data_IF_723145309122
#
_entry.id   IF_723145309122
#
_cell.length_a   1.000
_cell.length_b   1.000
_cell.length_c   1.000
_cell.angle_alpha   90.00
_cell.angle_beta   90.00
_cell.angle_gamma   90.00
#
_symmetry.space_group_name_H-M   'P 1'
#
loop_
_entity.id
_entity.type
_entity.pdbx_description
1 polymer ?
#
# COMPACT_ATOMS: atom_id res chain seq x y z
N UNK A 1 6.18 -13.65 3.97
CA UNK A 1 6.10 -12.16 3.60
C UNK A 1 4.66 -11.30 3.72
N UNK A 2 4.79 -10.47 4.28
CA UNK A 2 3.17 -10.03 4.85
C UNK A 2 2.24 -9.45 3.27
N UNK A 3 1.27 -10.05 2.89
CA UNK A 3 0.55 -9.82 1.94
C UNK A 3 -1.15 -9.50 2.00
N UNK A 4 -1.57 -8.34 1.74
CA UNK A 4 -3.06 -7.71 1.51
C UNK A 4 -3.87 -7.99 1.13
N UNK A 5 -5.13 -8.76 1.14
CA UNK A 5 -6.02 -8.34 -0.07
C UNK A 5 -7.37 -7.72 0.53
N UNK A 6 -8.34 -7.16 -0.26
CA UNK A 6 -9.59 -6.69 -0.04
C UNK A 6 -10.67 -6.88 -1.02
N UNK A 7 -11.91 -6.93 -0.31
CA UNK A 7 -13.15 -7.23 -1.52
C UNK A 7 -14.65 -6.72 -0.61
N UNK A 8 -15.16 -6.36 -1.18
CA UNK A 8 -16.36 -5.67 -1.05
C UNK A 8 -17.49 -6.31 -0.38
N UNK A 9 -18.02 -6.17 1.03
CA UNK A 9 -19.35 -6.89 1.30
C UNK A 9 -20.55 -6.41 0.90
N UNK A 10 -21.66 -7.12 0.01
CA UNK A 10 -22.95 -6.60 -0.89
C UNK A 10 -23.98 -6.91 0.25
N UNK A 11 -24.23 -7.92 0.99
CA UNK A 11 -25.75 -8.65 0.83
C UNK A 11 -25.37 -9.28 2.44
N UNK A 12 -24.55 -9.83 2.70
CA UNK A 12 -24.12 -10.73 4.16
C UNK A 12 -23.43 -10.25 5.08
N UNK A 13 -23.40 -8.81 5.65
CA UNK A 13 -22.84 -8.15 6.30
C UNK A 13 -22.34 -9.23 7.81
N UNK A 14 -23.41 -9.36 8.29
CA UNK A 14 -23.71 -9.93 9.41
C UNK A 14 -22.97 -11.31 9.59
N UNK A 15 -23.39 -12.54 8.73
CA UNK A 15 -22.67 -13.60 8.38
C UNK A 15 -21.17 -13.12 8.33
N UNK A 16 -20.81 -12.27 7.20
CA UNK A 16 -19.33 -12.05 7.52
C UNK A 16 -18.71 -11.78 8.98
N UNK A 17 -19.70 -11.08 9.63
CA UNK A 17 -18.63 -10.60 10.73
C UNK A 17 -18.81 -12.06 12.14
N UNK A 18 -19.84 -12.70 11.87
CA UNK A 18 -19.77 -13.75 12.42
C UNK A 18 -18.91 -15.27 11.97
N UNK A 19 -18.46 -15.04 10.81
CA UNK A 19 -17.46 -15.80 10.45
C UNK A 19 -16.12 -15.58 11.14
N UNK A 20 -15.90 -14.07 11.04
CA UNK A 20 -14.57 -13.97 11.57
C UNK A 20 -14.20 -13.46 12.72
N UNK A 21 -15.30 -13.63 13.57
CA UNK A 21 -15.64 -13.81 15.34
C UNK A 21 -15.40 -14.82 15.46
N UNK A 22 -15.82 -16.37 14.71
CA UNK A 22 -16.02 -17.96 15.06
C UNK A 22 -14.66 -17.95 16.46
N UNK A 23 -15.01 -18.10 18.04
CA UNK A 23 -14.21 -18.63 18.88
C UNK A 23 -13.16 -19.56 18.69
N UNK A 24 -13.44 -20.39 18.03
CA UNK A 24 -12.51 -21.90 17.17
C UNK A 24 -10.97 -21.20 16.68
N UNK A 25 -11.34 -19.82 15.56
CA UNK A 25 -10.45 -19.27 15.21
C UNK A 25 -9.82 -18.15 16.05
N UNK A 26 -10.29 -17.85 16.70
CA UNK A 26 -9.78 -16.43 17.48
C UNK A 26 -9.04 -16.82 18.93
N UNK A 27 -8.94 -17.92 19.15
CA UNK A 27 -8.26 -18.07 20.44
C UNK A 27 -9.32 -18.21 21.53
N UNK A 28 -10.58 -18.41 21.28
CA UNK A 28 -11.47 -17.78 21.76
C UNK A 28 -11.79 -16.72 22.15
N UNK A 29 -11.88 -15.94 21.15
CA UNK A 29 -12.18 -14.67 20.75
C UNK A 29 -11.28 -13.44 22.06
N UNK A 30 -10.46 -14.12 22.26
CA UNK A 30 -9.29 -12.91 22.84
C UNK A 30 -8.41 -12.42 21.97
N UNK A 31 -8.45 -12.73 20.37
CA UNK A 31 -7.99 -12.33 19.15
C UNK A 31 -8.42 -11.44 18.22
N UNK A 32 -10.38 -11.21 19.09
CA UNK A 32 -11.00 -10.31 18.43
C UNK A 32 -10.89 -8.48 19.16
N UNK A 33 -11.03 -7.60 18.10
CA UNK A 33 -11.11 -5.63 18.88
C UNK A 33 -11.77 -5.24 17.63
N UNK A 34 -12.99 -4.34 18.02
CA UNK A 34 -13.54 -3.32 17.37
C UNK A 34 -13.11 -2.45 17.68
N UNK A 35 -13.44 -1.14 17.07
CA UNK A 35 -13.66 0.33 17.01
C UNK A 35 -14.72 0.72 16.68
N UNK A 36 -15.55 1.85 17.18
CA UNK A 36 -16.86 2.87 17.25
C UNK A 36 -17.86 1.47 17.10
N UNK A 37 -17.41 0.26 17.33
CA UNK A 37 -18.87 -0.56 17.35
C UNK A 37 -18.71 -1.64 18.66
N UNK A 38 -19.80 -2.52 19.21
CA UNK A 38 -19.38 -3.32 19.40
C UNK A 38 -19.24 -4.63 18.77
N UNK A 39 -18.72 -6.06 19.40
CA UNK A 39 -18.22 -7.10 18.37
C UNK A 39 -19.24 -7.63 17.63
N UNK A 40 -20.46 -7.77 18.65
CA UNK A 40 -21.69 -8.70 18.50
C UNK A 40 -22.80 -7.83 17.59
N UNK A 41 -22.68 -6.53 17.64
CA UNK A 41 -23.55 -5.21 17.66
C UNK A 41 -23.04 -4.63 15.96
N UNK A 42 -21.91 -5.12 15.75
CA UNK A 42 -21.69 -4.35 14.42
C UNK A 42 -22.16 -4.22 13.32
N UNK A 43 -23.05 -5.15 13.21
CA UNK A 43 -23.96 -5.15 11.68
C UNK A 43 -25.33 -3.86 12.01
N UNK A 44 -25.55 -4.32 13.40
CA UNK A 44 -26.68 -2.75 13.47
C UNK A 44 -25.95 -1.94 13.20
N UNK A 45 -24.82 -1.34 14.07
CA UNK A 45 -24.41 -0.27 14.56
C UNK A 45 -23.75 0.45 13.13
N UNK A 46 -22.71 -0.49 11.72
CA UNK A 46 -22.75 -0.08 10.59
C UNK A 46 -24.48 0.03 9.87
N UNK A 47 -25.35 -0.34 10.06
CA UNK A 47 -26.24 -0.05 9.34
C UNK A 47 -26.64 1.25 9.79
N UNK A 48 -26.81 1.60 11.23
CA UNK A 48 -27.05 2.87 11.52
C UNK A 48 -26.93 4.12 11.12
N UNK A 49 -25.13 3.56 10.88
CA UNK A 49 -24.34 5.06 10.63
C UNK A 49 -24.51 5.11 8.80
N UNK A 50 -24.73 4.01 8.01
CA UNK A 50 -25.41 4.13 6.88
C UNK A 50 -26.49 4.96 6.44
N UNK A 51 -27.43 4.27 7.25
CA UNK A 51 -29.15 5.18 7.42
C UNK A 51 -28.85 6.04 8.00
N UNK A 52 -28.09 6.90 8.78
CA UNK A 52 -27.96 8.14 9.00
C UNK A 52 -27.34 9.16 7.55
N UNK A 53 -26.50 8.25 7.15
CA UNK A 53 -25.28 8.52 6.22
C UNK A 53 -26.79 8.85 4.69
N UNK A 54 -27.64 8.52 4.78
CA UNK A 54 -28.04 8.56 3.20
C UNK A 54 -27.40 7.14 2.33
N UNK A 55 -27.00 6.02 2.96
CA UNK A 55 -26.41 5.22 1.66
C UNK A 55 -26.89 4.49 0.96
N UNK A 56 -27.02 4.67 -0.12
CA UNK A 56 -28.17 3.72 -1.23
C UNK A 56 -27.22 2.73 -1.77
N UNK A 57 -25.68 2.84 -1.44
CA UNK A 57 -24.98 2.22 -2.36
C UNK A 57 -24.96 0.41 -1.82
N UNK A 58 -24.30 -0.11 -2.87
CA UNK A 58 -24.36 -2.07 -2.85
C UNK A 58 -23.41 -2.26 -1.67
N UNK A 59 -22.82 -1.62 -1.64
CA UNK A 59 -21.38 -1.91 -0.35
C UNK A 59 -21.65 -1.90 0.96
N UNK A 60 -21.86 -2.64 1.39
CA UNK A 60 -22.35 -2.83 2.94
C UNK A 60 -21.02 -2.19 4.00
N UNK A 61 -20.08 -2.94 4.12
CA UNK A 61 -18.84 -2.81 4.39
C UNK A 61 -17.45 -3.89 3.70
N UNK A 62 -16.35 -3.50 3.81
CA UNK A 62 -15.47 -3.97 3.00
C UNK A 62 -14.55 -4.81 3.80
N UNK A 63 -14.08 -6.28 3.45
CA UNK A 63 -13.50 -6.99 4.70
C UNK A 63 -11.82 -6.91 3.70
N UNK A 64 -11.11 -6.65 4.57
CA UNK A 64 -9.21 -6.23 4.51
C UNK A 64 -8.65 -7.83 5.20
N UNK A 65 -8.06 -8.55 4.57
CA UNK A 65 -6.95 -10.03 4.91
C UNK A 65 -5.48 -9.04 5.11
N UNK A 66 -4.85 -9.52 6.25
CA UNK A 66 -3.88 -9.49 6.10
C UNK A 66 -3.17 -10.89 6.51
N UNK A 67 -2.17 -11.35 5.53
CA UNK A 67 -1.36 -12.47 6.33
C UNK A 67 -0.10 -12.15 6.60
N UNK A 68 0.28 -13.16 6.92
CA UNK A 68 1.89 -13.15 7.83
C UNK A 68 2.66 -14.66 6.97
N UNK A 69 3.95 -14.38 6.94
CA UNK A 69 4.47 -15.50 6.97
C UNK A 69 4.65 -16.93 8.09
N UNK A 70 4.71 -17.92 7.78
CA UNK A 70 4.45 -18.70 8.76
C UNK A 70 5.73 -18.47 10.03
N UNK A 71 5.99 -19.01 11.07
CA UNK A 71 6.47 -18.72 12.02
C UNK A 71 7.27 -17.13 12.01
N UNK A 72 6.71 -16.19 11.63
CA UNK A 72 7.13 -15.13 11.47
C UNK A 72 6.77 -13.91 12.61
N UNK A 73 5.83 -14.60 13.54
CA UNK A 73 5.02 -13.52 14.40
C UNK A 73 4.41 -14.24 15.08
N UNK A 74 3.94 -13.47 16.08
CA UNK A 74 2.69 -14.45 17.17
C UNK A 74 1.17 -13.88 17.36
N UNK A 75 0.50 -14.36 17.33
CA UNK A 75 -1.19 -14.16 17.08
C UNK A 75 -1.01 -12.61 17.40
N UNK A 76 -0.56 -12.37 19.27
CA UNK A 76 -0.72 -11.20 19.73
C UNK A 76 -0.05 -10.14 18.74
N UNK A 77 1.34 -10.20 18.70
CA UNK A 77 1.70 -9.21 17.53
C UNK A 77 1.25 -9.14 16.35
N UNK A 78 0.63 -10.01 15.36
CA UNK A 78 0.10 -10.04 14.35
C UNK A 78 -1.04 -8.91 14.44
N UNK A 79 -2.08 -9.58 15.94
CA UNK A 79 -3.16 -8.64 15.97
C UNK A 79 -3.00 -7.20 16.32
N UNK A 80 -1.94 -6.77 17.24
CA UNK A 80 -1.39 -5.67 17.19
C UNK A 80 -1.35 -4.93 16.05
N UNK A 81 -0.41 -5.10 14.93
CA UNK A 81 -0.01 -4.91 13.93
C UNK A 81 -1.11 -4.64 13.54
N UNK A 82 -2.16 -5.21 12.98
CA UNK A 82 -3.84 -5.27 12.34
C UNK A 82 -4.41 -4.21 13.25
N UNK A 83 -4.93 -3.87 14.04
CA UNK A 83 -4.80 -2.65 14.74
C UNK A 83 -3.93 -1.58 14.39
N UNK A 84 -2.81 -1.90 14.66
CA UNK A 84 -1.93 -0.66 13.68
C UNK A 84 -2.43 -0.12 12.22
N UNK A 85 -2.35 -0.90 11.19
CA UNK A 85 -3.41 -0.75 10.23
C UNK A 85 -4.77 -0.14 9.61
N UNK A 86 -4.79 -1.23 10.85
CA UNK A 86 -6.74 -0.30 10.78
C UNK A 86 -6.88 1.11 11.03
N UNK A 87 -5.76 1.68 12.12
CA UNK A 87 -6.00 3.36 13.09
C UNK A 87 -5.26 3.92 11.07
N UNK A 88 -4.50 3.41 10.84
CA UNK A 88 -3.44 4.16 9.99
C UNK A 88 -4.36 4.13 8.70
N UNK A 89 -5.34 3.28 7.90
CA UNK A 89 -6.37 3.34 7.07
C UNK A 89 -7.49 3.58 7.00
N UNK A 90 -8.24 3.64 8.85
CA UNK A 90 -9.53 4.14 8.82
C UNK A 90 -9.21 5.83 9.47
N UNK A 91 -8.07 5.69 10.55
CA UNK A 91 -7.98 7.38 10.71
C UNK A 91 -9.28 7.64 11.60
N UNK A 92 -9.56 6.59 12.21
CA UNK A 92 -10.69 6.60 13.32
C UNK A 92 -11.80 7.05 13.39
N UNK A 93 -12.21 6.80 11.92
CA UNK A 93 -13.68 7.28 11.38
C UNK A 93 -14.55 6.52 10.74
N UNK A 94 -14.03 5.00 10.81
CA UNK A 94 -15.05 4.23 10.35
C UNK A 94 -15.06 3.38 11.08
N UNK A 95 -16.41 2.40 11.92
CA UNK A 95 -16.84 1.60 12.44
C UNK A 95 -16.24 0.17 11.97
N UNK A 96 -15.49 -0.61 12.55
CA UNK A 96 -15.02 -2.02 12.26
C UNK A 96 -14.32 -2.81 13.35
N UNK A 97 -14.23 -4.59 13.01
CA UNK A 97 -14.27 -5.77 13.57
C UNK A 97 -12.63 -6.31 12.91
N UNK A 98 -11.33 -6.45 14.18
CA UNK A 98 -10.51 -6.88 13.80
C UNK A 98 -10.12 -8.21 14.24
N UNK A 99 -10.32 -9.52 13.60
CA UNK A 99 -9.71 -10.60 14.52
C UNK A 99 -8.53 -11.07 13.81
N UNK A 100 -7.98 -11.56 14.76
CA UNK A 100 -6.92 -12.79 14.29
C UNK A 100 -7.06 -13.94 14.09
N UNK A 101 -6.72 -14.50 12.97
CA UNK A 101 -7.21 -16.31 12.52
C UNK A 101 -5.76 -17.00 12.79
N UNK A 102 -5.79 -18.39 13.53
CA UNK A 102 -4.82 -19.21 14.19
C UNK A 102 -5.36 -20.12 13.57
N UNK A 103 -6.52 -20.58 13.14
CA UNK A 103 -6.66 -22.19 12.54
C UNK A 103 -6.00 -22.49 11.59
N UNK A 104 -5.12 -21.25 10.62
CA UNK A 104 -4.26 -22.45 9.39
C UNK A 104 -2.85 -22.29 9.83
N UNK A 105 -1.91 -22.60 8.56
CA UNK A 105 -0.39 -22.82 8.85
C UNK A 105 0.08 -21.13 8.81
N UNK A 106 -0.77 -20.34 8.70
CA UNK A 106 -0.40 -18.86 8.58
C UNK A 106 -1.41 -18.13 9.57
N UNK A 107 -0.61 -17.43 10.47
CA UNK A 107 -1.77 -16.07 10.96
C UNK A 107 -1.98 -15.52 10.17
N UNK A 108 -3.33 -14.54 9.80
CA UNK A 108 -3.85 -13.87 9.16
C UNK A 108 -5.13 -12.90 10.02
N UNK A 109 -5.01 -11.59 9.71
CA UNK A 109 -6.00 -10.62 10.24
C UNK A 109 -7.10 -10.70 9.15
N UNK A 110 -8.55 -10.60 9.92
CA UNK A 110 -9.36 -9.98 9.29
C UNK A 110 -9.75 -8.82 9.65
N UNK A 111 -9.98 -7.30 8.81
CA UNK A 111 -10.85 -6.53 9.28
C UNK A 111 -11.77 -6.52 8.49
N UNK A 112 -13.18 -6.28 9.33
CA UNK A 112 -14.46 -5.94 8.03
C UNK A 112 -14.57 -4.19 8.82
N UNK A 113 -14.79 -3.59 8.47
CA UNK A 113 -15.13 -2.18 8.16
C UNK A 113 -16.39 -1.60 7.58
N UNK A 114 -16.98 -0.35 7.94
CA UNK A 114 -18.36 0.01 7.49
C UNK A 114 -18.02 0.82 6.44
N UNK A 115 -18.29 0.70 5.46
CA UNK A 115 -18.44 1.37 3.96
C UNK A 115 -18.82 3.26 4.05
N UNK A 116 -19.27 3.70 5.08
CA UNK A 116 -19.16 4.58 5.43
C UNK A 116 -18.52 5.00 6.66
N UNK A 117 -18.18 6.63 6.92
CA UNK A 117 -17.64 7.16 7.96
C UNK A 117 -18.62 7.65 9.08
N UNK A 118 -18.37 7.70 10.31
CA UNK A 118 -19.67 7.89 11.22
C UNK A 118 -19.12 9.17 11.92
N UNK A 119 -18.50 10.08 11.38
CA UNK A 119 -17.98 11.78 11.15
C UNK A 119 -18.47 12.41 9.99
N UNK A 120 -17.91 11.70 8.74
CA UNK A 120 -18.27 12.88 8.02
C UNK A 120 -20.03 12.55 7.51
N UNK A 121 -19.97 10.89 7.08
CA UNK A 121 -20.64 10.34 6.87
C UNK A 121 -20.53 10.14 4.83
N UNK A 122 -19.07 10.06 4.58
CA UNK A 122 -18.45 10.11 3.39
C UNK A 122 -18.19 8.38 3.32
N UNK A 123 -18.80 7.93 1.95
CA UNK A 123 -18.06 6.25 1.44
C UNK A 123 -16.37 6.50 1.20
N UNK A 124 -16.13 4.97 1.52
CA UNK A 124 -14.63 4.76 1.68
C UNK A 124 -14.47 5.11 0.68
N UNK A 125 -13.13 5.74 -0.16
CA UNK A 125 -12.71 5.42 -1.59
C UNK A 125 -11.89 4.14 -1.93
N UNK A 126 -12.90 3.38 -2.72
CA UNK A 126 -12.31 2.12 -2.72
C UNK A 126 -11.86 2.43 -4.36
N UNK A 127 -10.76 2.19 -4.47
CA UNK A 127 -9.99 2.12 -5.54
C UNK A 127 -8.51 1.66 -5.62
N UNK A 128 -7.68 1.73 -7.30
CA UNK A 128 -6.20 0.59 -7.04
C UNK A 128 -5.45 1.99 -6.00
N UNK A 129 -5.45 3.17 -6.20
CA UNK A 129 -4.40 4.40 -5.38
C UNK A 129 -4.67 3.68 -3.77
N UNK A 130 -6.08 4.04 -3.46
CA UNK A 130 -6.28 3.71 -2.00
C UNK A 130 -5.95 1.86 -1.62
N UNK A 131 -5.83 0.76 -2.88
CA UNK A 131 -5.40 -0.15 -2.35
C UNK A 131 -3.69 -0.27 -2.08
N UNK A 132 -2.95 0.49 -2.69
CA UNK A 132 -1.47 0.73 -3.22
C UNK A 132 -0.92 1.72 -1.87
N UNK A 133 -1.95 2.22 -1.06
CA UNK A 133 -2.02 2.86 -0.05
C UNK A 133 -2.18 1.97 1.02
N UNK A 134 -3.04 0.93 1.16
CA UNK A 134 -2.95 0.27 2.32
C UNK A 134 -1.57 -0.93 2.05
N UNK A 135 -1.53 -1.35 1.45
CA UNK A 135 -0.43 -2.39 1.04
C UNK A 135 1.19 -1.67 1.69
N UNK A 136 1.18 -0.63 0.61
CA UNK A 136 2.38 0.13 1.52
C UNK A 136 2.44 1.13 3.08
N UNK A 137 1.14 1.15 4.02
CA UNK A 137 1.23 1.13 5.00
C UNK A 137 1.40 -0.32 5.76
N UNK A 138 0.60 -1.65 5.30
CA UNK A 138 1.10 -2.88 5.72
C UNK A 138 2.59 -3.08 5.73
N UNK A 139 2.76 -3.18 4.80
CA UNK A 139 4.50 -3.22 4.53
C UNK A 139 5.34 -2.08 5.16
N UNK A 140 5.00 -1.17 5.50
CA UNK A 140 5.88 -0.31 6.46
C UNK A 140 5.92 -1.08 7.93
N UNK A 141 4.78 -1.03 8.32
CA UNK A 141 4.29 -1.79 9.79
C UNK A 141 4.91 -2.95 10.35
N UNK A 142 4.91 -3.70 9.17
CA UNK A 142 5.72 -4.92 9.19
C UNK A 142 6.80 -4.84 9.06
N UNK A 143 7.50 -3.55 8.44
CA UNK A 143 9.12 -3.74 8.41
C UNK A 143 9.40 -2.82 10.08
N UNK A 144 9.15 -2.22 10.28
CA UNK A 144 8.84 -1.60 11.73
C UNK A 144 8.69 -2.89 12.65
N UNK A 145 8.26 -3.39 12.70
CA UNK A 145 8.24 -5.03 13.60
C UNK A 145 9.20 -6.07 13.42
N UNK A 146 9.95 -5.43 12.34
CA UNK A 146 11.02 -6.88 11.88
C UNK A 146 10.69 -7.58 10.64
N UNK A 147 8.97 -7.96 10.84
CA UNK A 147 9.09 -8.68 9.62
C UNK A 147 8.84 -8.31 8.14
N UNK A 148 9.48 -9.73 7.38
CA UNK A 148 9.31 -9.86 5.94
C UNK A 148 8.14 -9.10 5.10
N UNK A 149 8.93 -8.66 4.01
CA UNK A 149 7.97 -7.41 3.14
C UNK A 149 7.78 -7.72 1.63
N UNK A 150 6.91 -7.71 0.71
CA UNK A 150 7.61 -7.67 -0.40
C UNK A 150 7.96 -6.62 -1.11
N UNK A 151 9.43 -6.86 -1.38
CA UNK A 151 10.20 -5.64 -2.12
C UNK A 151 9.18 -5.63 -3.53
N UNK A 152 8.83 -4.22 -3.61
CA UNK A 152 8.52 -3.57 -4.77
C UNK A 152 9.73 -3.56 -5.84
N UNK A 153 9.46 -4.19 -7.36
CA UNK A 153 10.44 -4.50 -8.14
C UNK A 153 11.23 -5.53 -8.41
N UNK A 154 11.19 -6.45 -7.46
CA UNK A 154 11.74 -7.63 -7.38
C UNK A 154 10.29 -8.17 -8.50
N UNK A 155 10.14 -8.26 -9.57
CA UNK A 155 9.37 -8.77 -10.36
C UNK A 155 8.19 -7.90 -10.94
N UNK A 156 7.69 -7.38 -11.73
CA UNK A 156 6.82 -7.69 -12.11
C UNK A 156 5.97 -9.47 -12.08
N UNK A 157 5.36 -9.36 -11.21
CA UNK A 157 4.49 -10.89 -11.43
C UNK A 157 4.30 -11.57 -12.94
N UNK A 158 5.26 -12.10 -12.96
CA UNK A 158 4.20 -12.56 -14.64
C UNK A 158 3.30 -13.02 -14.56
N UNK A 159 2.55 -13.07 -15.59
CA UNK A 159 1.34 -13.30 -15.62
C UNK A 159 1.46 -14.95 -15.32
N UNK A 160 0.78 -16.14 -15.01
CA UNK A 160 1.03 -17.45 -15.05
C UNK A 160 0.88 -18.12 -16.23
N UNK A 161 0.21 -17.84 -17.20
CA UNK A 161 0.78 -17.78 -18.89
C UNK A 161 2.08 -17.60 -19.19
N UNK A 162 2.61 -16.58 -18.94
CA UNK A 162 4.12 -15.85 -19.65
C UNK A 162 5.11 -16.69 -18.46
N UNK A 163 4.66 -16.82 -17.35
CA UNK A 163 5.77 -17.56 -16.44
C UNK A 163 6.21 -18.79 -16.85
N UNK A 164 5.17 -19.89 -17.65
CA UNK A 164 5.19 -21.26 -17.63
C UNK A 164 5.39 -20.65 -19.13
N UNK A 165 4.97 -20.43 -20.33
CA UNK A 165 5.37 -20.19 -21.41
C UNK A 165 7.25 -19.56 -21.31
N UNK A 166 7.68 -19.19 -20.49
CA UNK A 166 9.10 -18.92 -20.89
C UNK A 166 9.83 -19.72 -20.27
N UNK A 167 9.45 -20.73 -19.25
CA UNK A 167 10.08 -21.91 -18.37
C UNK A 167 9.72 -22.77 -19.67
N UNK A 168 9.11 -23.06 -20.48
CA UNK A 168 9.10 -23.98 -20.98
C UNK A 168 9.21 -23.67 -22.72
N UNK A 169 9.84 -22.66 -23.18
CA UNK A 169 10.27 -22.06 -24.13
C UNK A 169 9.29 -22.09 -25.43
N UNK A 170 8.16 -22.11 -24.88
CA UNK A 170 7.12 -21.96 -25.54
C UNK A 170 7.03 -20.22 -26.08
N UNK A 171 7.23 -19.12 -25.55
CA UNK A 171 6.90 -18.38 -25.62
C UNK A 171 7.12 -17.69 -27.31
N UNK A 172 6.05 -17.27 -27.97
CA UNK A 172 5.65 -16.85 -29.31
C UNK A 172 6.65 -15.33 -29.48
N UNK A 173 6.33 -14.69 -28.54
CA UNK A 173 7.17 -13.30 -28.40
C UNK A 173 8.82 -12.99 -28.67
N UNK A 174 9.34 -13.95 -27.86
CA UNK A 174 10.65 -14.82 -27.59
C UNK A 174 10.89 -14.77 -28.97
N UNK A 175 10.51 -16.29 -29.46
CA UNK A 175 10.33 -16.73 -30.78
C UNK A 175 10.64 -16.01 -32.04
N UNK A 176 9.62 -14.65 -32.00
CA UNK A 176 9.15 -13.61 -33.15
C UNK A 176 10.64 -12.76 -33.05
N UNK A 177 10.72 -12.50 -31.91
CA UNK A 177 12.27 -11.56 -31.76
C UNK A 177 13.56 -12.50 -32.30
N UNK A 178 13.52 -13.41 -31.60
CA UNK A 178 14.96 -14.11 -32.45
C UNK A 178 14.81 -14.56 -34.06
N UNK A 179 13.72 -14.42 -34.45
CA UNK A 179 13.69 -15.16 -36.09
C UNK A 179 13.85 -13.36 -36.48
N UNK A 180 13.36 -12.26 -35.94
CA UNK A 180 13.82 -11.20 -36.73
C UNK A 180 14.76 -10.93 -36.60
N UNK A 181 15.29 -11.07 -35.08
CA UNK A 181 17.41 -10.58 -35.33
C UNK A 181 17.69 -11.53 -35.59
N UNK A 182 17.68 -12.66 -35.94
CA UNK A 182 18.34 -13.34 -37.11
C UNK A 182 18.40 -13.20 -38.41
N UNK A 183 17.47 -12.64 -39.17
CA UNK A 183 17.25 -12.24 -40.43
C UNK A 183 17.68 -11.46 -41.10
N UNK A 184 17.60 -10.09 -39.97
CA UNK A 184 18.15 -8.91 -40.05
C UNK A 184 19.33 -8.42 -40.69
N UNK A 185 20.67 -9.04 -40.28
CA UNK A 185 21.26 -9.10 -40.99
C UNK A 185 22.05 -9.86 -42.45
N UNK A 186 20.66 -10.70 -42.68
CA UNK A 186 21.08 -11.32 -44.32
C UNK A 186 19.89 -10.95 -44.94
N UNK A 187 18.84 -9.48 -44.87
CA UNK A 187 17.87 -9.25 -45.45
C UNK A 187 18.36 -8.14 -46.11
N UNK A 188 18.13 -7.32 -47.61
CA UNK A 188 17.77 -6.62 -47.95
C UNK A 188 17.41 -5.35 -47.20
N UNK A 189 16.05 -5.95 -47.68
CA UNK A 189 14.82 -4.43 -47.20
C UNK A 189 13.61 -5.65 -46.25
N UNK A 190 12.56 -4.69 -46.09
CA UNK A 190 11.59 -5.20 -44.82
C UNK A 190 10.69 -6.13 -45.39
N UNK A 191 10.86 -5.97 -47.02
CA UNK A 191 10.16 -6.85 -47.46
C UNK A 191 10.53 -8.34 -47.56
N UNK A 192 11.85 -8.08 -48.12
CA UNK A 192 12.57 -9.90 -47.74
C UNK A 192 12.65 -10.05 -46.73
N UNK A 193 12.46 -9.67 -45.51
CA UNK A 193 12.23 -9.55 -43.91
C UNK A 193 11.01 -10.74 -43.92
N UNK A 194 9.61 -9.87 -44.38
CA UNK A 194 8.11 -10.25 -43.71
C UNK A 194 8.11 -11.64 -45.05
N UNK A 195 8.77 -11.63 -46.42
CA UNK A 195 9.14 -13.03 -46.88
C UNK A 195 9.35 -14.54 -45.94
N UNK A 196 10.75 -14.11 -45.56
CA UNK A 196 11.51 -14.80 -45.09
C UNK A 196 10.78 -15.34 -43.96
N UNK A 197 10.14 -14.39 -43.06
CA UNK A 197 9.02 -14.86 -42.00
C UNK A 197 7.76 -15.73 -42.39
N UNK A 198 7.08 -15.16 -43.54
CA UNK A 198 6.43 -16.35 -44.14
C UNK A 198 6.93 -17.87 -44.49
N UNK A 199 7.97 -17.72 -45.08
CA UNK A 199 8.37 -19.28 -45.18
C UNK A 199 8.75 -19.49 -44.15
N UNK A 200 9.43 -19.22 -42.83
CA UNK A 200 9.59 -19.97 -41.44
C UNK A 200 8.10 -19.91 -40.82
N UNK A 201 6.68 -19.80 -41.74
CA UNK A 201 5.30 -20.46 -41.45
C UNK A 201 4.83 -19.36 -40.08
N UNK A 202 5.21 -17.78 -40.05
CA UNK A 202 4.16 -16.72 -39.57
C UNK A 202 3.09 -16.41 -40.42
N UNK A 203 2.36 -16.21 -40.19
CA UNK A 203 1.02 -15.16 -40.91
C UNK A 203 1.07 -13.72 -40.71
N UNK A 204 1.61 -13.28 -41.47
CA UNK A 204 1.75 -12.18 -41.85
C UNK A 204 0.28 -10.94 -41.67
N UNK A 205 0.08 -10.30 -41.00
CA UNK A 205 -1.00 -9.12 -41.24
C UNK A 205 -0.97 -7.79 -41.69
N UNK A 206 -0.73 -6.62 -42.38
CA UNK A 206 -0.57 -5.64 -42.13
C UNK A 206 -2.07 -4.51 -41.83
N UNK A 207 -1.53 -3.75 -41.68
CA UNK A 207 -3.14 -2.61 -40.93
C UNK A 207 -2.16 -1.22 -40.33
N UNK A 208 -2.70 -0.80 -39.23
CA UNK A 208 -1.72 -0.02 -38.30
C UNK A 208 -0.58 0.12 -37.99
N UNK A 209 -0.40 -1.37 -37.79
CA UNK A 209 0.44 -2.10 -37.01
C UNK A 209 0.65 -3.88 -37.50
N UNK A 210 1.62 -3.78 -37.98
CA UNK A 210 1.98 -5.27 -38.51
C UNK A 210 1.72 -6.28 -37.41
N UNK A 211 1.27 -7.49 -37.64
CA UNK A 211 0.57 -8.23 -36.76
C UNK A 211 1.52 -9.84 -37.25
N UNK A 212 2.13 -10.52 -36.20
CA UNK A 212 2.64 -11.66 -36.78
C UNK A 212 2.19 -12.73 -35.93
N UNK A 213 1.49 -13.92 -36.24
CA UNK A 213 1.19 -15.57 -35.78
C UNK A 213 1.61 -16.62 -36.31
N UNK A 214 2.33 -17.01 -35.05
CA UNK A 214 3.04 -18.76 -35.84
C UNK A 214 1.95 -19.74 -35.71
N UNK A 215 2.47 -20.67 -36.38
CA UNK A 215 1.90 -21.74 -36.09
C UNK A 215 1.79 -22.24 -34.78
N UNK A 216 0.05 -22.48 -34.69
CA UNK A 216 -0.76 -22.70 -33.46
C UNK A 216 -0.86 -21.71 -32.30
N UNK A 217 -0.35 -20.38 -32.83
CA UNK A 217 -0.60 -19.14 -32.25
C UNK A 217 -2.31 -18.13 -32.46
N UNK A 218 -3.05 -18.86 -31.47
CA UNK A 218 -4.41 -18.30 -31.41
C UNK A 218 -4.73 -16.52 -32.14
N UNK A 219 -4.00 -15.87 -31.30
CA UNK A 219 -3.74 -14.71 -31.19
C UNK A 219 -2.44 -13.80 -31.87
N UNK A 220 -2.47 -13.01 -32.81
CA UNK A 220 -1.70 -12.15 -33.51
C UNK A 220 -0.84 -11.73 -32.39
N UNK A 221 0.57 -11.32 -32.95
CA UNK A 221 1.21 -10.29 -31.68
C UNK A 221 1.88 -8.90 -32.94
N UNK A 222 1.15 -7.55 -32.21
CA UNK A 222 1.55 -6.68 -32.92
C UNK A 222 3.00 -6.54 -32.64
N UNK A 223 3.86 -6.22 -33.63
CA UNK A 223 5.23 -5.27 -33.57
C UNK A 223 5.43 -3.96 -32.42
N UNK A 224 4.38 -3.56 -32.11
CA UNK A 224 4.53 -2.21 -30.87
C UNK A 224 4.58 -2.96 -29.91
N UNK A 225 4.12 -4.47 -29.42
CA UNK A 225 4.13 -5.23 -28.40
C UNK A 225 5.09 -5.87 -28.10
N UNK A 226 6.13 -5.93 -29.41
CA UNK A 226 7.61 -6.43 -29.19
C UNK A 226 8.56 -5.69 -28.69
N UNK A 227 8.58 -4.20 -28.74
CA UNK A 227 9.49 -3.31 -27.82
C UNK A 227 9.48 -2.46 -28.67
N UNK A 228 10.64 -1.20 -28.29
CA UNK A 228 10.99 -0.14 -29.19
C UNK A 228 12.07 -0.59 -30.18
N UNK A 229 12.35 -1.34 -30.48
CA UNK A 229 13.76 -2.01 -31.23
C UNK A 229 12.87 -3.20 -32.34
N UNK A 230 11.63 -2.97 -32.24
CA UNK A 230 10.65 -3.88 -33.17
C UNK A 230 9.63 -3.23 -33.60
N UNK A 231 9.23 -1.94 -33.36
CA UNK A 231 8.92 -0.99 -34.81
C UNK A 231 8.92 -1.68 -35.82
N UNK A 232 8.15 -1.16 -36.88
CA UNK A 232 8.14 -1.29 -38.36
C UNK A 232 9.45 -0.15 -38.45
N UNK A 233 9.43 0.91 -38.37
CA UNK A 233 10.39 1.94 -38.30
C UNK A 233 11.90 1.43 -37.93
N UNK A 234 12.00 0.78 -36.41
CA UNK A 234 12.77 0.62 -36.08
C UNK A 234 13.29 -0.51 -36.74
N UNK A 235 12.84 -1.66 -37.26
CA UNK A 235 13.37 -2.59 -38.29
C UNK A 235 13.70 -2.22 -39.74
N UNK A 236 12.95 -1.27 -40.16
CA UNK A 236 13.64 -0.86 -41.38
C UNK A 236 15.09 -0.05 -41.08
N UNK A 237 14.93 0.89 -39.94
CA UNK A 237 16.64 1.85 -39.35
C UNK A 237 17.43 0.24 -39.10
N UNK A 238 17.22 -1.08 -38.50
CA UNK A 238 18.02 -1.87 -38.56
C UNK A 238 18.86 -2.56 -39.63
N UNK A 239 18.06 -2.89 -40.64
CA UNK A 239 18.15 -3.27 -41.78
C UNK A 239 19.34 -2.52 -42.73
N UNK A 240 18.85 -1.33 -42.71
CA UNK A 240 19.44 -0.31 -43.56
C UNK A 240 21.06 -0.02 -42.54
N UNK A 241 21.30 -0.40 -41.37
CA UNK A 241 22.37 -0.22 -40.44
C UNK A 241 22.59 1.28 -39.64
N UNK A 242 21.41 1.61 -39.83
CA UNK A 242 21.27 3.14 -39.47
C UNK A 242 20.18 3.57 -38.16
N UNK A 243 19.78 2.31 -37.45
CA UNK A 243 19.63 2.15 -36.14
C UNK A 243 20.28 2.96 -35.28
N UNK A 244 19.88 4.40 -34.64
CA UNK A 244 19.99 5.02 -33.25
C UNK A 244 19.31 4.75 -32.57
N UNK A 245 19.22 3.73 -31.60
CA UNK A 245 18.36 3.93 -30.30
C UNK A 245 17.90 4.94 -29.75
N UNK A 246 16.69 5.60 -29.93
CA UNK A 246 15.97 6.42 -29.86
C UNK A 246 16.45 6.98 -28.36
N UNK A 247 17.49 7.18 -27.60
CA UNK A 247 17.13 7.54 -26.03
C UNK A 247 16.52 9.22 -25.86
N UNK A 248 15.73 8.59 -24.87
CA UNK A 248 14.73 9.29 -24.51
C UNK A 248 15.64 10.86 -23.79
N UNK A 249 15.02 11.64 -24.42
CA UNK A 249 15.37 13.22 -23.92
C UNK A 249 16.11 12.53 -22.21
N UNK A 250 17.58 12.94 -22.38
CA UNK A 250 17.96 12.96 -20.62
C UNK A 250 17.33 14.10 -20.17
N UNK A 251 15.89 13.78 -19.24
CA UNK A 251 15.81 14.64 -18.04
C UNK A 251 16.80 14.86 -17.05
N UNK A 252 17.55 15.60 -16.78
CA UNK A 252 18.77 15.70 -15.83
C UNK A 252 18.00 15.11 -14.56
N UNK A 253 18.13 13.83 -14.41
CA UNK A 253 18.11 13.06 -12.89
C UNK A 253 19.02 13.97 -12.00
N UNK A 254 17.84 14.56 -11.42
CA UNK A 254 19.02 15.35 -9.91
C UNK A 254 19.15 14.36 -8.56
N UNK A 255 18.07 13.46 -8.91
CA UNK A 255 18.05 12.38 -7.74
C UNK A 255 19.15 11.85 -7.30
N UNK A 256 19.79 12.04 -5.97
CA UNK A 256 21.29 10.99 -5.43
C UNK A 256 20.30 9.84 -5.37
N UNK A 257 21.14 8.52 -5.57
CA UNK A 257 20.98 7.33 -4.81
C UNK A 257 22.16 6.71 -4.54
N UNK A 258 21.85 5.51 -3.93
CA UNK A 258 23.13 4.69 -3.55
C UNK A 258 23.78 4.55 -4.62
N UNK A 259 25.08 4.41 -3.89
CA UNK A 259 26.38 4.04 -4.70
C UNK A 259 25.87 1.98 -5.00
N UNK A 260 26.46 1.66 -5.70
CA UNK A 260 26.74 -0.03 -5.63
C UNK A 260 28.12 -0.46 -4.80
N UNK A 261 28.03 -1.33 -3.97
CA UNK A 261 29.31 -1.85 -3.11
C UNK A 261 29.60 -2.60 -4.36
N UNK A 262 30.52 -2.15 -4.88
CA UNK A 262 31.37 -3.16 -6.24
C UNK A 262 32.21 -4.41 -5.31
N UNK A 263 32.72 -4.28 -4.56
CA UNK A 263 33.33 -5.21 -3.70
C UNK A 263 32.34 -6.53 -3.77
N UNK A 264 30.89 -6.06 -2.83
CA UNK A 264 30.13 -7.18 -2.31
C UNK A 264 28.85 -7.36 -3.57
N UNK A 265 29.22 -6.89 -4.71
CA UNK A 265 28.41 -7.07 -5.86
C UNK A 265 28.58 -8.45 -6.83
N UNK A 266 27.82 -9.57 -6.58
CA UNK A 266 28.16 -10.73 -6.95
C UNK A 266 28.07 -10.19 -8.42
N UNK A 267 26.64 -9.78 -8.65
CA UNK A 267 26.69 -8.96 -10.22
C UNK A 267 27.60 -8.23 -11.05
N UNK A 268 28.66 -7.61 -9.98
CA UNK A 268 29.80 -6.72 -10.55
C UNK A 268 31.25 -7.59 -10.66
N UNK A 269 31.07 -9.03 -9.95
CA UNK A 269 32.14 -9.53 -9.84
C UNK A 269 31.87 -10.80 -10.68
N UNK A 270 30.42 -10.97 -11.10
CA UNK A 270 30.40 -12.02 -12.16
C UNK A 270 30.14 -11.09 -13.60
N UNK A 271 30.25 -9.84 -13.91
CA UNK A 271 30.04 -9.13 -15.41
C UNK A 271 30.65 -7.94 -15.11
N UNK A 272 31.85 -7.77 -15.92
CA UNK A 272 32.68 -6.23 -16.28
C UNK A 272 31.65 -5.71 -16.95
N UNK A 273 30.14 -5.97 -18.16
CA UNK A 273 29.80 -5.03 -18.39
C UNK A 273 29.03 -4.38 -16.72
N UNK A 274 28.57 -4.52 -15.80
CA UNK A 274 27.93 -4.30 -14.98
C UNK A 274 29.00 -3.56 -14.04
N UNK A 275 29.88 -4.07 -13.52
CA UNK A 275 31.23 -4.10 -13.17
C UNK A 275 31.51 -2.09 -13.57
N UNK A 276 31.39 -1.87 -14.78
CA UNK A 276 31.72 -0.38 -15.46
C UNK A 276 30.53 0.27 -15.46
N UNK A 277 29.56 -0.49 -15.72
CA UNK A 277 28.24 1.01 -15.41
C UNK A 277 28.55 0.87 -13.88
N UNK A 278 28.74 0.14 -13.03
CA UNK A 278 28.55 0.52 -11.43
C UNK A 278 29.57 1.47 -11.05
N UNK A 279 30.66 1.66 -11.95
CA UNK A 279 31.83 2.35 -11.31
C UNK A 279 31.57 3.90 -12.04
N UNK A 280 30.87 3.59 -13.37
CA UNK A 280 30.23 4.80 -14.08
C UNK A 280 29.41 5.63 -13.08
N UNK A 281 28.17 4.79 -12.50
CA UNK A 281 27.25 5.11 -11.62
C UNK A 281 27.48 5.45 -10.72
N UNK A 282 28.77 5.08 -9.72
CA UNK A 282 29.28 5.62 -8.02
C UNK A 282 29.70 6.85 -8.42
N UNK A 283 30.45 6.94 -9.41
CA UNK A 283 31.16 8.48 -9.68
C UNK A 283 30.20 9.67 -9.96
N UNK A 284 29.35 9.35 -10.54
CA UNK A 284 27.77 10.15 -10.57
C UNK A 284 27.33 10.27 -9.51
N UNK A 285 27.04 9.42 -8.36
CA UNK A 285 26.59 9.69 -7.13
C UNK A 285 27.28 10.30 -6.61
N UNK A 286 28.58 9.85 -6.52
CA UNK A 286 29.52 10.79 -5.70
C UNK A 286 29.41 12.51 -5.74
N UNK A 287 29.87 12.51 -7.40
CA UNK A 287 29.60 14.38 -7.85
C UNK A 287 28.29 15.11 -7.35
N UNK A 288 27.46 13.94 -7.67
CA UNK A 288 25.93 14.47 -6.90
C UNK A 288 25.96 14.62 -5.79
N UNK A 289 26.62 14.06 -4.66
CA UNK A 289 26.84 13.85 -3.42
C UNK A 289 27.35 15.19 -2.74
N UNK A 290 28.51 15.38 -3.58
CA UNK A 290 29.75 16.18 -3.16
C UNK A 290 28.86 17.78 -3.44
N UNK A 291 28.31 17.60 -4.64
CA UNK A 291 27.45 18.88 -5.04
C UNK A 291 25.98 19.09 -4.35
N UNK A 292 26.02 18.13 -3.63
CA UNK A 292 24.45 18.46 -2.67
C UNK A 292 25.54 19.44 -1.10
N UNK A 293 26.42 18.89 -1.03
CA UNK A 293 27.13 19.06 0.29
C UNK A 293 27.33 20.80 -0.13
N UNK A 294 27.82 21.18 -1.11
CA UNK A 294 28.26 22.07 -1.51
C UNK A 294 27.14 23.41 -1.57
N UNK A 295 26.50 22.82 -2.27
CA UNK A 295 24.48 23.54 -2.02
C UNK A 295 24.35 23.99 -0.55
N UNK A 296 24.06 23.05 0.08
CA UNK A 296 23.58 22.85 1.31
C UNK A 296 24.79 23.63 2.61
N UNK A 297 25.58 24.08 2.05
CA UNK A 297 27.08 24.73 2.90
C UNK A 297 27.36 23.35 3.78
N UNK A 298 27.23 23.04 3.31
CA UNK A 298 27.87 21.46 4.60
C UNK A 298 29.83 21.42 3.76
N UNK A 299 30.37 21.80 4.72
CA UNK A 299 31.93 21.67 4.81
C UNK A 299 32.78 20.68 5.18
N UNK A 300 32.70 20.51 6.73
CA UNK A 300 32.61 19.45 7.41
C UNK A 300 31.68 18.00 7.64
N UNK A 301 32.14 17.05 7.51
CA UNK A 301 31.60 15.69 8.10
C UNK A 301 30.82 15.96 9.26
N UNK A 302 31.35 16.94 10.13
CA UNK A 302 30.40 16.62 10.98
C UNK A 302 29.59 17.85 11.34
N UNK A 303 29.55 18.76 10.34
CA UNK A 303 28.03 19.27 9.92
C UNK A 303 27.20 18.69 9.28
N UNK A 304 27.66 17.58 8.38
CA UNK A 304 26.44 16.82 7.60
C UNK A 304 25.66 15.82 8.45
N UNK A 305 26.56 15.30 9.85
CA UNK A 305 26.10 14.87 11.29
C UNK A 305 25.11 15.34 12.09
N UNK A 306 26.19 17.01 12.65
CA UNK A 306 24.70 17.84 12.96
C UNK A 306 23.45 17.77 12.06
N UNK A 307 23.65 18.21 10.86
CA UNK A 307 22.38 18.66 9.85
C UNK A 307 21.22 17.36 9.78
N UNK A 308 21.79 16.10 9.86
CA UNK A 308 21.01 15.12 10.05
C UNK A 308 20.49 14.38 11.48
N UNK A 309 21.47 14.89 12.34
CA UNK A 309 20.73 14.70 13.79
C UNK A 309 19.10 15.58 13.68
N UNK A 310 19.85 16.91 13.39
CA UNK A 310 18.50 18.12 13.98
C UNK A 310 17.17 17.51 12.88
N UNK A 311 17.71 17.04 11.58
CA UNK A 311 16.48 16.37 10.83
C UNK A 311 16.01 15.26 11.47
N UNK A 312 16.24 14.43 11.98
CA UNK A 312 15.89 13.65 12.92
C UNK A 312 15.22 14.00 13.79
N UNK A 313 15.50 15.04 14.91
CA UNK A 313 14.59 15.21 15.87
C UNK A 313 13.20 16.21 15.02
N UNK A 314 13.66 17.04 14.19
CA UNK A 314 12.10 17.38 13.60
C UNK A 314 11.30 16.50 12.80
N UNK A 315 11.73 15.51 12.45
CA UNK A 315 10.83 14.80 12.03
C UNK A 315 10.38 13.17 12.90
N UNK A 316 10.76 13.19 14.40
CA UNK A 316 10.01 12.59 15.34
C UNK A 316 9.40 13.72 15.43
N UNK A 317 10.02 14.71 15.96
CA UNK A 317 8.99 15.92 16.79
C UNK A 317 7.90 15.99 15.78
N UNK A 318 7.78 16.13 14.58
CA UNK A 318 6.42 16.08 13.66
C UNK A 318 5.91 14.85 13.75
N UNK A 319 6.33 14.00 13.80
CA UNK A 319 5.62 12.47 13.90
C UNK A 319 4.96 12.27 15.09
N UNK A 320 5.63 12.56 16.79
CA UNK A 320 4.19 12.75 17.14
C UNK A 320 3.61 13.19 17.06
N UNK A 321 3.68 15.05 17.03
CA UNK A 321 2.41 15.52 16.49
C UNK A 321 1.43 15.00 16.22
N UNK A 322 1.79 14.92 14.56
CA UNK A 322 0.55 14.00 14.18
C UNK A 322 0.21 12.47 14.88
N UNK A 323 0.50 11.84 15.25
CA UNK A 323 0.09 10.70 15.84
C UNK A 323 -0.56 11.32 17.11
N UNK A 324 -0.54 12.45 17.72
CA UNK A 324 -1.12 12.91 19.12
C UNK A 324 -2.53 13.68 18.65
N UNK A 325 -2.38 14.27 17.23
CA UNK A 325 -3.67 14.75 16.83
C UNK A 325 -4.36 13.88 16.44
N UNK A 326 -3.63 13.17 15.42
CA UNK A 326 -4.55 11.86 15.12
C UNK A 326 -5.37 10.64 16.36
N UNK A 327 -4.95 10.62 17.49
CA UNK A 327 -5.50 10.08 18.66
C UNK A 327 -6.66 11.02 19.07
N UNK A 328 -6.40 12.00 19.63
CA UNK A 328 -7.57 13.17 19.94
C UNK A 328 -8.28 12.97 18.77
N UNK A 329 -8.63 12.98 17.78
CA UNK A 329 -9.32 13.01 16.75
C UNK A 329 -10.42 12.01 16.75
N UNK A 330 -9.50 10.37 16.81
CA UNK A 330 -9.90 9.43 17.27
C UNK A 330 -11.01 9.47 18.48
N UNK A 331 -10.80 9.89 19.43
CA UNK A 331 -11.44 9.87 20.78
C UNK A 331 -12.95 10.63 20.70
N UNK A 332 -12.25 11.93 20.07
CA UNK A 332 -13.43 13.02 19.64
C UNK A 332 -14.59 12.16 19.00
N UNK A 333 -14.08 11.47 17.82
CA UNK A 333 -14.86 10.94 16.71
C UNK A 333 -16.14 9.82 17.74
N UNK A 334 -15.35 8.71 18.04
CA UNK A 334 -15.94 8.30 18.90
C UNK A 334 -17.29 8.39 20.41
N UNK A 335 -16.48 9.82 20.64
CA UNK A 335 -17.48 10.29 21.98
C UNK A 335 -18.72 11.04 21.26
N UNK A 336 -18.36 11.94 19.70
CA UNK A 336 -19.47 12.68 19.02
C UNK A 336 -20.59 11.42 18.58
N UNK A 337 -19.85 10.30 17.84
CA UNK A 337 -20.31 9.15 17.46
C UNK A 337 -21.50 8.66 18.79
N UNK A 338 -21.59 8.33 19.97
CA UNK A 338 -21.68 8.17 21.37
C UNK A 338 -23.07 8.90 21.93
N UNK A 339 -22.64 10.15 21.67
CA UNK A 339 -23.28 11.61 22.60
C UNK A 339 -24.85 11.74 21.61
N UNK A 340 -24.46 11.52 19.70
CA UNK A 340 -25.15 11.67 18.87
C UNK A 340 -26.36 10.26 18.90
N UNK A 341 -25.90 9.20 18.72
CA UNK A 341 -26.74 8.12 19.03
C UNK A 341 -27.65 8.21 20.50
N UNK A 342 -26.87 8.47 21.48
CA UNK A 342 -27.48 8.48 22.89
C UNK A 342 -28.50 9.32 22.96
N UNK A 343 -28.40 10.67 22.12
CA UNK A 343 -29.27 11.69 22.09
C UNK A 343 -30.30 11.46 21.56
N UNK A 344 -30.27 10.83 19.71
CA UNK A 344 -31.12 10.01 18.99
C UNK A 344 -32.36 9.19 19.69
N UNK A 345 -31.44 8.46 20.19
CA UNK A 345 -32.50 7.27 20.85
C UNK A 345 -32.86 7.27 21.91
N UNK A 346 -32.78 8.08 22.96
CA UNK A 346 -32.98 8.59 24.09
C UNK A 346 -34.67 8.42 24.45
N UNK A 347 -35.65 9.29 23.20
CA UNK A 347 -36.84 9.06 23.59
C UNK A 347 -37.42 7.95 23.43
N UNK A 348 -36.80 7.08 22.56
CA UNK A 348 -37.51 5.74 22.13
C UNK A 348 -37.16 4.52 23.63
N UNK A 349 -35.95 4.91 23.86
CA UNK A 349 -35.44 4.34 25.01
C UNK A 349 -36.22 4.57 26.49
N UNK A 350 -36.83 5.63 26.64
CA UNK A 350 -37.38 6.11 27.91
C UNK A 350 -38.69 5.98 27.16
N UNK A 351 -39.74 6.01 26.25
CA UNK A 351 -41.02 4.65 25.83
C UNK A 351 -40.34 3.50 26.36
N UNK A 352 -39.62 2.78 25.76
CA UNK A 352 -39.39 1.51 26.08
C UNK A 352 -39.35 1.04 27.55
N UNK A 353 -38.71 2.21 28.65
CA UNK A 353 -38.37 1.71 29.95
C UNK A 353 -40.13 1.93 30.98
N UNK A 354 -40.91 2.76 30.34
CA UNK A 354 -42.15 3.32 30.86
C UNK A 354 -43.38 1.86 29.73
N UNK A 355 -42.99 1.46 29.00
CA UNK A 355 -43.88 0.44 28.29
C UNK A 355 -44.50 -0.54 29.72
N UNK A 356 -45.67 -0.42 29.53
CA UNK A 356 -46.49 -1.75 30.24
C UNK A 356 -46.11 -3.46 29.47
N UNK A 357 -45.83 -3.31 28.27
CA UNK A 357 -45.85 -4.52 27.42
C UNK A 357 -44.05 -4.39 27.12
N UNK A 358 -43.15 -4.64 27.52
CA UNK A 358 -41.61 -4.41 27.41
C UNK A 358 -41.46 -5.33 25.61
N UNK A 359 -41.62 -6.57 25.84
CA UNK A 359 -41.45 -7.19 25.01
C UNK A 359 -41.40 -6.58 23.66
N UNK A 360 -43.31 -6.61 23.79
CA UNK A 360 -43.88 -6.28 22.17
C UNK A 360 -42.85 -4.83 22.12
N UNK A 361 -42.91 -3.94 22.59
CA UNK A 361 -42.17 -2.83 21.93
C UNK A 361 -40.58 -2.72 22.06
N UNK A 362 -39.85 -3.74 22.94
CA UNK A 362 -38.40 -4.27 22.00
C UNK A 362 -39.08 -5.11 20.98
N UNK A 363 -39.73 -6.00 20.73
CA UNK A 363 -39.73 -6.45 19.08
C UNK A 363 -39.49 -5.57 18.10
N UNK A 364 -40.85 -4.17 18.53
CA UNK A 364 -40.71 -3.27 17.36
C UNK A 364 -39.61 -2.42 17.55
N UNK A 365 -38.73 -2.20 18.29
CA UNK A 365 -37.43 -0.88 18.54
C UNK A 365 -36.45 -1.97 19.15
N UNK A 366 -36.41 -2.92 18.75
CA UNK A 366 -34.85 -4.06 19.03
C UNK A 366 -33.23 -3.37 18.64
N UNK A 367 -33.30 -2.76 17.24
CA UNK A 367 -31.96 -2.32 16.95
C UNK A 367 -32.06 -0.92 17.71
N UNK A 368 -33.31 0.18 18.23
CA UNK A 368 -33.31 1.15 18.56
C UNK A 368 -32.33 1.12 19.63
N UNK A 369 -33.12 0.29 20.95
CA UNK A 369 -32.77 -0.19 21.75
C UNK A 369 -31.43 -0.97 22.09
N UNK A 370 -30.88 -1.61 21.61
CA UNK A 370 -29.41 -2.16 21.56
C UNK A 370 -28.77 -0.85 21.02
N UNK A 371 -28.53 -0.28 20.20
CA UNK A 371 -27.74 1.21 19.78
C UNK A 371 -27.83 2.33 20.72
N UNK A 372 -29.03 2.39 21.80
CA UNK A 372 -28.78 2.98 22.81
C UNK A 372 -28.10 2.74 24.14
N UNK A 373 -28.60 0.96 24.07
CA UNK A 373 -27.43 0.54 25.72
C UNK A 373 -26.38 0.47 25.16
N UNK A 374 -25.85 0.24 23.71
CA UNK A 374 -24.22 0.18 23.02
C UNK A 374 -23.56 1.50 23.19
N UNK A 375 -24.31 2.85 23.06
CA UNK A 375 -23.72 3.96 23.22
C UNK A 375 -23.51 4.49 24.41
N UNK A 376 -24.71 4.16 25.73
CA UNK A 376 -25.06 4.53 26.99
C UNK A 376 -23.56 3.73 27.87
N UNK A 377 -23.30 2.58 27.01
CA UNK A 377 -22.19 1.77 27.74
C UNK A 377 -20.83 2.34 27.54
N UNK A 378 -20.94 2.68 26.06
CA UNK A 378 -19.51 3.12 26.02
C UNK A 378 -19.20 5.13 26.58
N UNK A 379 -20.20 5.62 26.41
CA UNK A 379 -20.37 6.82 27.36
C UNK A 379 -19.99 6.69 28.66
N UNK A 380 -20.31 5.59 29.41
CA UNK A 380 -20.36 5.16 30.53
C UNK A 380 -18.32 4.49 31.10
N UNK A 381 -18.02 4.13 30.23
CA UNK A 381 -16.63 3.57 30.01
C UNK A 381 -15.78 4.58 29.48
N UNK A 382 -15.74 5.70 28.32
CA UNK A 382 -15.56 6.95 28.43
C UNK A 382 -15.52 7.55 29.73
N UNK A 383 -15.61 7.23 30.74
CA UNK A 383 -16.27 8.23 32.12
C UNK A 383 -16.73 9.42 32.36
N UNK A 384 -17.78 9.82 31.22
CA UNK A 384 -18.80 10.66 30.62
C UNK A 384 -19.89 10.55 31.27
N UNK A 385 -19.76 11.62 32.20
CA UNK A 385 -20.65 12.06 33.67
C UNK A 385 -21.77 13.11 32.63
N UNK A 386 -21.66 14.06 32.37
CA UNK A 386 -22.57 14.86 31.38
C UNK A 386 -22.43 14.80 30.43
N UNK A 387 -23.37 14.48 29.04
CA UNK A 387 -23.20 14.89 27.90
C UNK A 387 -22.68 16.03 27.41
N UNK A 388 -21.34 16.03 26.68
CA UNK A 388 -20.77 16.76 25.98
C UNK A 388 -21.70 17.58 25.24
N UNK A 389 -21.06 18.78 25.03
CA UNK A 389 -21.82 19.71 23.57
C UNK A 389 -21.65 19.24 22.15
N UNK A 390 -22.26 18.82 21.71
CA UNK A 390 -21.66 18.40 20.14
C UNK A 390 -21.43 19.33 19.13
N UNK A 391 -21.52 20.58 19.18
CA UNK A 391 -21.30 21.84 18.42
C UNK A 391 -19.96 22.01 18.86
N UNK A 392 -19.74 21.80 20.06
CA UNK A 392 -18.13 22.11 20.58
C UNK A 392 -17.46 21.02 19.91
N UNK A 393 -17.57 19.95 20.17
CA UNK A 393 -16.56 18.73 19.48
C UNK A 393 -16.35 18.59 18.27
N UNK A 394 -17.76 19.04 17.51
CA UNK A 394 -17.43 18.87 15.99
C UNK A 394 -16.52 20.76 15.30
N UNK A 395 -16.57 21.12 16.20
CA UNK A 395 -15.79 22.52 16.01
C UNK A 395 -14.54 21.74 16.20
N UNK A 396 -14.04 21.48 17.65
CA UNK A 396 -13.03 20.96 18.11
C UNK A 396 -12.08 19.80 17.12
N UNK A 397 -12.91 18.98 16.37
CA UNK A 397 -12.78 17.81 15.41
C UNK A 397 -12.09 18.82 14.24
N UNK A 398 -12.79 19.63 13.50
CA UNK A 398 -12.57 19.91 12.38
C UNK A 398 -11.15 21.41 12.66
N UNK A 399 -11.22 21.69 13.57
CA UNK A 399 -9.85 22.26 13.96
C UNK A 399 -8.60 21.16 13.86
N UNK A 400 -8.83 20.26 15.04
CA UNK A 400 -7.62 19.63 14.72
C UNK A 400 -7.22 18.91 13.30
N UNK A 401 -8.27 18.27 12.42
CA UNK A 401 -8.14 18.13 11.23
C UNK A 401 -7.25 19.36 10.46
N UNK A 402 -7.87 20.75 9.98
CA UNK A 402 -6.58 21.76 10.21
C UNK A 402 -5.21 21.61 10.65
N UNK A 403 -4.95 21.77 11.74
CA UNK A 403 -4.01 21.20 12.15
C UNK A 403 -3.07 20.03 12.20
N UNK A 404 -3.82 19.18 11.66
CA UNK A 404 -3.08 17.28 11.40
C UNK A 404 -2.47 17.56 9.76
N UNK A 405 -3.39 18.00 8.74
CA UNK A 405 -3.29 18.91 7.31
C UNK A 405 -1.86 19.46 7.50
N UNK A 406 -1.58 20.52 8.26
CA UNK A 406 -0.47 21.44 8.03
C UNK A 406 0.67 20.73 8.17
N UNK A 407 0.77 19.91 10.10
CA UNK A 407 1.62 19.14 10.83
C UNK A 407 2.02 17.70 9.65
N UNK A 408 1.32 17.11 9.25
CA UNK A 408 1.34 16.04 8.10
C UNK A 408 2.41 16.79 6.44
N UNK A 409 2.11 17.97 6.30
CA UNK A 409 3.10 18.37 5.12
C UNK A 409 4.69 18.79 6.27
N UNK A 410 4.90 19.12 7.14
CA UNK A 410 5.80 19.17 7.73
C UNK A 410 6.76 17.94 8.05
N UNK A 411 5.87 16.84 8.69
CA UNK A 411 6.33 15.61 8.82
C UNK A 411 6.58 15.35 7.49
N UNK A 412 6.36 15.56 5.95
CA UNK A 412 6.39 14.91 4.66
C UNK A 412 7.88 15.52 4.49
N UNK A 413 8.05 16.66 4.31
CA UNK A 413 9.13 17.64 4.21
C UNK A 413 9.99 17.07 5.00
N UNK A 414 10.13 16.78 6.37
CA UNK A 414 11.23 16.37 7.27
C UNK A 414 11.59 14.64 6.95
N UNK A 415 10.25 14.05 6.84
CA UNK A 415 10.84 12.51 6.39
C UNK A 415 11.93 12.35 4.51
N UNK A 416 11.33 13.59 3.94
CA UNK A 416 11.81 13.90 2.55
C UNK A 416 13.32 13.97 3.13
N UNK A 417 13.30 15.11 4.01
CA UNK A 417 14.84 15.43 3.91
C UNK A 417 15.86 14.39 4.87
N UNK A 418 15.02 13.68 5.71
CA UNK A 418 15.89 12.85 6.55
C UNK A 418 16.00 11.32 5.41
N UNK A 419 15.23 11.26 4.91
CA UNK A 419 15.71 10.05 3.07
C UNK A 419 17.04 10.58 2.15
N UNK A 420 16.88 12.17 2.30
CA UNK A 420 17.91 12.27 1.25
C UNK A 420 19.62 12.71 2.09
N UNK A 421 19.35 12.93 2.85
CA UNK A 421 20.84 13.65 3.84
C UNK A 421 21.34 12.18 4.15
N UNK A 422 20.14 10.93 5.01
CA UNK A 422 20.81 9.52 4.65
C UNK A 422 21.42 8.90 3.48
N UNK A 423 20.94 9.04 2.31
CA UNK A 423 21.57 9.04 0.87
C UNK A 423 22.91 9.37 0.70
N UNK A 424 22.90 10.58 1.00
CA UNK A 424 24.02 11.27 0.90
C UNK A 424 24.94 10.85 1.81
N UNK A 425 24.70 10.99 3.22
CA UNK A 425 25.64 10.28 4.24
C UNK A 425 26.36 9.00 4.16
N UNK A 426 25.22 8.07 3.63
CA UNK A 426 25.40 6.81 2.80
C UNK A 426 27.10 6.31 2.02
N UNK A 427 26.84 7.84 0.85
CA UNK A 427 27.60 7.96 -0.40
C UNK A 427 29.09 8.63 -0.03
N UNK A 428 28.39 9.69 1.28
CA UNK A 428 29.98 9.84 1.55
C UNK A 428 31.02 9.15 2.63
N UNK A 429 30.22 7.93 3.39
CA UNK A 429 31.04 7.18 4.13
C UNK A 429 31.25 6.44 3.33
N UNK A 430 30.59 6.00 1.92
CA UNK A 430 31.66 5.10 1.55
C UNK A 430 33.19 5.19 0.68
N UNK A 431 33.23 6.73 0.43
CA UNK A 431 34.28 7.64 0.13
C UNK A 431 35.11 7.66 1.01
N UNK A 432 34.97 8.25 1.92
CA UNK A 432 35.74 8.29 3.31
C UNK A 432 36.33 7.36 3.82
N UNK A 433 35.66 6.32 3.64
CA UNK A 433 35.61 5.06 4.92
C UNK A 433 35.42 3.74 4.17
N UNK A 434 36.07 3.45 3.18
CA UNK A 434 35.71 1.77 1.83
C UNK A 434 36.02 0.99 2.69
N UNK A 435 36.79 1.04 4.09
CA UNK A 435 37.41 -0.26 4.59
C UNK A 435 35.96 -0.43 6.04
N UNK A 436 35.78 0.62 6.70
CA UNK A 436 34.36 0.57 7.47
C UNK A 436 32.75 -0.01 6.82
N UNK A 437 32.65 -0.25 5.60
CA UNK A 437 31.58 -0.80 5.09
C UNK A 437 31.83 -2.14 4.73
N UNK A 438 33.07 -2.80 4.76
CA UNK A 438 33.45 -4.26 5.61
C UNK A 438 32.91 -5.00 6.46
N UNK A 439 32.67 -3.88 7.71
CA UNK A 439 32.33 -4.83 9.04
C UNK A 439 30.83 -4.43 9.38
N UNK A 440 30.31 -3.62 8.85
CA UNK A 440 28.92 -3.21 9.53
C UNK A 440 28.10 -3.97 8.50
N UNK A 441 28.36 -4.73 7.38
CA UNK A 441 27.35 -6.03 6.51
C UNK A 441 27.50 -7.59 7.52
N UNK A 442 28.90 -7.45 8.32
CA UNK A 442 28.72 -8.74 8.51
C UNK A 442 28.30 -9.19 10.32
N UNK A 443 27.33 -7.96 10.46
CA UNK A 443 26.29 -8.06 11.69
C UNK A 443 25.20 -7.76 11.36
N UNK A 444 24.88 -7.88 10.44
CA UNK A 444 23.26 -7.62 9.71
C UNK A 444 22.74 -8.83 9.26
#
# INVERSE_FOLDING_TARGET
MAVTKTHPIKSTLKAAIDYILNPEKTDGKLLASSFGCGLETADIEFAWTREAAGDRGTHLGRHLIQSFAVGETTPEEAHKIGMELAGAVLGGKYEFVLTTHVDKDHLHNHLIFNAVSFVDYKKYHSNKQSYHFIRRTSDRICKEHGLSVVVPGQDKGKSYAEYTAEKQGTSYKAKLKTAIDTLIPQVKDFDELLRRLQEMGYEIKQGKYISFRAAGQERFTRTKTLGAAYTEEAIKERIKGVYVAKTKTLREDKKIRLVVDLENSIKAQQSAGYERWAKIHNLKQAAKSMNFLTENKIEYYSDLESKIADIMTAHDAAAKAVKEVEQRMSDLSLLIKHTTTYRQLKPIYDEYRKSPDKEKYQRGHESEIILFEAAARALKEMQIKKLPDLAALRKEYRSLNDRKTKLYEDYRQAKKQMQEYGVVKKNVDSILYPSQSRAREQER
#
